data_IF_859862224234
#
_entry.id   IF_859862224234
#
_cell.length_a   1.000
_cell.length_b   1.000
_cell.length_c   1.000
_cell.angle_alpha   90.00
_cell.angle_beta   90.00
_cell.angle_gamma   90.00
#
_symmetry.space_group_name_H-M   'P 1'
#
loop_
_entity.id
_entity.type
_entity.pdbx_description
1 polymer ?
#
# COMPACT_ATOMS: atom_id res chain seq x y z
N UNK A 1 -32.85 -18.41 50.99
CA UNK A 1 -32.08 -17.62 50.15
C UNK A 1 -31.82 -16.37 50.93
N UNK A 2 -30.56 -15.96 51.33
CA UNK A 2 -30.66 -14.93 52.47
C UNK A 2 -30.25 -13.43 51.25
N UNK A 3 -30.93 -12.21 50.89
CA UNK A 3 -30.85 -10.94 50.24
C UNK A 3 -29.88 -10.48 50.51
N UNK A 4 -28.77 -10.48 50.16
CA UNK A 4 -27.69 -9.51 50.96
C UNK A 4 -28.44 -7.97 49.69
N UNK A 5 -28.99 -7.02 50.56
CA UNK A 5 -29.46 -6.10 49.89
C UNK A 5 -28.80 -4.63 50.90
N UNK A 6 -27.23 -4.37 50.79
CA UNK A 6 -26.53 -3.67 51.93
C UNK A 6 -26.16 -2.58 50.75
N UNK A 7 -26.74 -1.61 50.79
CA UNK A 7 -26.40 -0.46 49.79
C UNK A 7 -24.95 -0.05 50.46
N UNK A 8 -24.75 -0.05 51.82
CA UNK A 8 -23.45 0.35 52.11
C UNK A 8 -22.44 0.14 51.76
N UNK A 9 -22.15 -1.06 51.75
CA UNK A 9 -20.87 -1.97 51.27
C UNK A 9 -20.70 -1.29 49.58
N UNK A 10 -21.11 -1.02 48.72
CA UNK A 10 -20.86 0.08 47.94
C UNK A 10 -20.63 0.87 48.00
N UNK A 11 -21.58 2.13 48.52
CA UNK A 11 -20.83 3.35 48.93
C UNK A 11 -19.42 3.40 49.82
N UNK A 12 -19.44 2.63 50.61
CA UNK A 12 -18.05 1.43 51.24
C UNK A 12 -16.52 1.46 50.16
N UNK A 13 -17.08 1.11 49.38
CA UNK A 13 -16.11 0.65 47.66
C UNK A 13 -16.18 1.81 47.20
N UNK A 14 -17.16 2.85 46.77
CA UNK A 14 -16.83 3.78 45.72
C UNK A 14 -16.24 4.94 46.51
N UNK A 15 -16.22 5.21 47.84
CA UNK A 15 -15.85 6.21 48.54
C UNK A 15 -14.28 5.56 49.04
N UNK A 16 -13.88 4.44 49.10
CA UNK A 16 -12.44 3.75 48.93
C UNK A 16 -11.61 3.93 47.86
N UNK A 17 -12.28 3.99 46.83
CA UNK A 17 -11.59 4.12 44.96
C UNK A 17 -12.07 5.54 45.13
N UNK A 18 -12.62 6.53 45.34
CA UNK A 18 -12.00 7.43 45.29
C UNK A 18 -11.62 8.58 46.33
N UNK A 19 -10.72 7.92 47.44
CA UNK A 19 -9.85 8.75 47.97
C UNK A 19 -8.83 9.69 47.78
N UNK A 20 -8.25 9.94 48.37
CA UNK A 20 -7.06 11.12 47.52
C UNK A 20 -6.49 10.67 46.42
N UNK A 21 -5.37 8.74 46.72
CA UNK A 21 -4.85 8.01 46.46
C UNK A 21 -5.18 7.76 44.75
N UNK A 22 -7.05 7.14 44.67
CA UNK A 22 -7.63 6.63 43.92
C UNK A 22 -7.91 7.91 42.71
N UNK A 23 -7.68 8.88 43.10
CA UNK A 23 -7.82 9.95 42.35
C UNK A 23 -6.46 10.05 41.25
N UNK A 24 -5.10 9.68 42.05
CA UNK A 24 -4.02 9.98 41.32
C UNK A 24 -3.88 8.56 39.78
N UNK A 25 -4.83 7.64 40.79
CA UNK A 25 -4.54 6.49 39.88
C UNK A 25 -5.75 6.46 38.51
N UNK A 26 -7.19 7.56 38.79
CA UNK A 26 -8.04 7.85 37.73
C UNK A 26 -6.91 8.92 36.77
N UNK A 27 -6.53 10.19 37.20
CA UNK A 27 -5.84 10.73 36.31
C UNK A 27 -4.44 10.20 35.66
N UNK A 28 -3.52 9.40 36.40
CA UNK A 28 -2.60 8.62 35.22
C UNK A 28 -3.39 7.85 34.37
N UNK A 29 -4.61 6.70 34.53
CA UNK A 29 -4.98 5.92 33.60
C UNK A 29 -5.70 7.02 32.45
N UNK A 30 -6.47 8.01 32.60
CA UNK A 30 -6.81 8.84 31.18
C UNK A 30 -5.36 9.64 30.76
N UNK A 31 -4.44 10.05 31.61
CA UNK A 31 -3.54 10.56 31.12
C UNK A 31 -2.35 9.81 29.74
N UNK A 32 -2.58 8.16 30.28
CA UNK A 32 -2.18 7.44 29.75
C UNK A 32 -3.04 6.91 28.25
N UNK A 33 -4.27 6.55 28.30
CA UNK A 33 -5.37 6.68 27.42
C UNK A 33 -5.22 7.67 26.50
N UNK A 34 -5.05 9.11 26.88
CA UNK A 34 -5.03 10.28 26.00
C UNK A 34 -3.72 10.53 25.22
N UNK A 35 -2.57 9.98 25.97
CA UNK A 35 -1.01 9.18 25.10
C UNK A 35 -1.43 8.56 24.42
N UNK A 36 -2.28 7.01 24.57
CA UNK A 36 -2.69 6.57 23.40
C UNK A 36 -3.35 6.71 22.17
N UNK A 37 -4.79 7.31 22.35
CA UNK A 37 -5.05 8.01 21.21
C UNK A 37 -4.18 9.15 20.69
N UNK A 38 -3.68 10.08 21.17
CA UNK A 38 -2.60 11.38 20.65
C UNK A 38 -1.61 9.92 19.44
N UNK A 39 -1.23 8.94 19.64
CA UNK A 39 -0.44 8.03 18.81
C UNK A 39 -0.75 7.42 17.82
N UNK A 40 -2.15 7.54 17.33
CA UNK A 40 -2.85 6.99 16.30
C UNK A 40 -3.53 8.09 15.41
N UNK A 41 -2.63 9.90 16.00
CA UNK A 41 -3.41 10.66 15.02
C UNK A 41 -2.02 10.93 14.00
N UNK A 42 -1.47 9.85 13.11
CA UNK A 42 -0.73 10.01 12.64
C UNK A 42 -1.33 9.90 11.08
N UNK A 43 -1.67 11.53 10.53
CA UNK A 43 -2.08 11.96 9.49
C UNK A 43 -2.29 11.00 8.55
N UNK A 44 -4.03 10.75 9.05
CA UNK A 44 -4.86 11.19 7.59
C UNK A 44 -4.48 12.36 6.68
N UNK A 45 -3.58 12.46 6.17
CA UNK A 45 -2.90 13.48 4.96
C UNK A 45 -3.61 12.77 3.92
N UNK A 46 -4.68 13.58 3.45
CA UNK A 46 -5.53 13.32 1.85
C UNK A 46 -4.13 13.58 0.93
N UNK A 47 -3.90 12.26 0.38
CA UNK A 47 -2.70 12.00 -0.18
C UNK A 47 -3.26 12.05 -1.85
N UNK A 48 -3.56 13.37 -1.87
CA UNK A 48 -3.85 14.27 -3.39
C UNK A 48 -2.39 14.83 -4.37
N UNK A 49 -1.71 12.83 -4.78
CA UNK A 49 -0.66 13.26 -5.89
C UNK A 49 -0.59 12.08 -6.30
N UNK A 50 0.77 12.01 -6.96
CA UNK A 50 0.87 10.82 -8.04
C UNK A 50 1.72 9.88 -6.77
N UNK A 51 1.45 8.39 -6.64
CA UNK A 51 2.48 7.85 -5.59
C UNK A 51 3.07 7.23 -6.82
N UNK A 52 4.45 7.13 -6.23
CA UNK A 52 5.55 6.36 -6.99
C UNK A 52 5.05 4.18 -6.69
N UNK A 53 5.34 3.52 -7.40
CA UNK A 53 4.43 2.36 -7.36
C UNK A 53 6.50 1.87 -7.62
N UNK A 54 7.18 1.40 -6.18
CA UNK A 54 8.22 0.58 -6.56
C UNK A 54 7.90 -0.38 -7.28
N UNK A 55 9.01 -0.85 -8.44
CA UNK A 55 9.23 -2.05 -9.21
C UNK A 55 9.90 -2.94 -9.09
N UNK A 56 10.05 -4.25 -8.89
CA UNK A 56 10.97 -5.24 -8.90
C UNK A 56 10.64 -6.28 -9.82
N UNK A 57 11.84 -6.27 -10.22
CA UNK A 57 12.54 -7.81 -11.29
C UNK A 57 11.57 -9.41 -10.48
N UNK A 58 11.07 -10.05 -10.98
CA UNK A 58 10.58 -11.37 -10.96
C UNK A 58 11.48 -12.11 -12.03
N UNK A 59 12.08 -12.67 -12.21
CA UNK A 59 13.08 -13.44 -12.91
C UNK A 59 14.21 -13.28 -13.51
N UNK A 60 15.25 -14.13 -13.11
CA UNK A 60 15.97 -14.31 -14.20
C UNK A 60 16.50 -15.78 -14.40
N UNK A 61 15.91 -16.51 -15.49
CA UNK A 61 16.38 -17.77 -15.38
C UNK A 61 16.61 -18.17 -17.44
N UNK A 62 16.61 -17.30 -18.09
CA UNK A 62 17.23 -17.49 -19.26
C UNK A 62 19.06 -17.71 -19.39
N UNK A 63 19.12 -19.11 -19.50
CA UNK A 63 20.05 -19.21 -19.86
C UNK A 63 20.93 -18.97 -21.85
N UNK A 64 21.82 -17.90 -20.98
CA UNK A 64 21.90 -16.75 -21.80
C UNK A 64 24.04 -17.14 -22.74
N UNK A 65 23.57 -16.72 -24.03
CA UNK A 65 25.40 -17.21 -24.47
C UNK A 65 25.77 -15.71 -24.08
N UNK A 66 27.40 -15.74 -23.75
CA UNK A 66 27.62 -14.56 -23.52
C UNK A 66 27.54 -13.09 -24.71
N UNK A 67 27.28 -13.59 -25.92
CA UNK A 67 26.58 -12.28 -26.14
C UNK A 67 25.23 -11.29 -25.32
N UNK A 68 24.08 -12.40 -25.81
CA UNK A 68 23.03 -11.86 -25.12
C UNK A 68 23.12 -11.09 -23.69
N UNK A 69 23.79 -11.67 -22.91
CA UNK A 69 24.07 -11.46 -21.42
C UNK A 69 24.44 -9.54 -21.33
N UNK A 70 25.34 -9.30 -22.71
CA UNK A 70 25.31 -7.34 -22.62
C UNK A 70 24.33 -7.24 -22.97
N UNK A 71 22.90 -7.34 -23.65
CA UNK A 71 21.91 -6.58 -23.54
C UNK A 71 20.31 -6.76 -22.96
N UNK A 72 20.99 -7.70 -21.91
CA UNK A 72 20.36 -7.84 -20.70
C UNK A 72 20.87 -6.72 -19.54
N UNK A 73 22.13 -6.97 -19.70
CA UNK A 73 22.56 -5.79 -18.53
C UNK A 73 22.36 -4.39 -19.07
N UNK A 74 21.84 -4.59 -19.97
CA UNK A 74 21.77 -2.69 -20.52
C UNK A 74 20.07 -2.48 -20.40
N UNK A 75 19.30 -3.25 -20.63
CA UNK A 75 17.70 -3.49 -20.24
C UNK A 75 17.82 -3.24 -18.04
N UNK A 76 18.57 -4.13 -17.58
CA UNK A 76 18.20 -4.47 -16.34
C UNK A 76 18.51 -2.60 -15.97
N UNK A 77 19.19 -1.96 -16.43
CA UNK A 77 19.40 -0.62 -16.22
C UNK A 77 18.30 0.64 -16.41
N UNK A 78 16.95 -0.14 -16.93
CA UNK A 78 15.84 0.78 -17.31
C UNK A 78 14.79 0.19 -17.06
N UNK A 79 14.47 0.53 -15.79
CA UNK A 79 13.26 -0.23 -15.11
C UNK A 79 12.07 0.82 -16.44
N UNK A 80 11.09 0.59 -16.58
CA UNK A 80 9.94 1.98 -16.67
C UNK A 80 9.27 2.24 -15.04
N UNK A 81 9.07 3.35 -15.29
CA UNK A 81 8.61 3.68 -13.94
C UNK A 81 6.56 3.89 -13.50
N UNK A 82 6.18 3.27 -12.79
CA UNK A 82 5.23 3.04 -12.83
C UNK A 82 4.58 4.02 -11.30
N UNK A 83 3.58 5.14 -11.85
CA UNK A 83 2.82 6.11 -10.50
C UNK A 83 1.01 5.82 -10.77
N UNK A 84 0.92 5.70 -9.38
CA UNK A 84 -0.63 5.66 -9.01
C UNK A 84 -1.03 7.35 -8.90
N UNK A 85 -2.10 7.83 -9.98
CA UNK A 85 -2.51 8.91 -9.75
C UNK A 85 -3.77 8.50 -8.75
N UNK A 86 -3.92 8.97 -8.01
CA UNK A 86 -5.10 9.40 -6.65
C UNK A 86 -6.37 9.83 -7.12
N UNK A 87 -6.14 11.32 -7.56
CA UNK A 87 -7.25 11.95 -7.88
C UNK A 87 -8.10 11.71 -9.22
N UNK A 88 -6.91 10.58 -10.18
CA UNK A 88 -7.74 10.67 -11.76
C UNK A 88 -7.93 8.90 -11.51
N UNK A 89 -7.80 8.49 -10.65
CA UNK A 89 -7.90 6.86 -10.58
C UNK A 89 -7.04 6.03 -11.63
N UNK A 90 -5.61 6.69 -12.05
CA UNK A 90 -5.11 5.99 -13.21
C UNK A 90 -4.13 5.69 -13.21
N UNK A 91 -3.49 4.98 -13.38
CA UNK A 91 -1.95 4.53 -13.86
C UNK A 91 -1.20 4.46 -15.22
N UNK A 92 -0.25 5.40 -14.13
CA UNK A 92 0.69 6.30 -15.20
C UNK A 92 2.38 5.51 -15.44
N UNK A 93 2.51 4.96 -16.63
CA UNK A 93 3.56 3.91 -16.67
C UNK A 93 4.14 4.78 -18.03
N UNK A 94 5.55 5.54 -17.56
CA UNK A 94 6.50 5.63 -18.55
C UNK A 94 7.81 4.91 -18.33
N UNK A 95 8.35 4.95 -19.89
CA UNK A 95 9.86 4.36 -19.93
C UNK A 95 10.54 5.80 -20.50
N UNK A 96 11.46 6.17 -19.16
CA UNK A 96 12.10 6.87 -19.03
C UNK A 96 13.45 6.78 -20.75
N UNK A 97 14.17 6.18 -21.10
CA UNK A 97 15.40 5.54 -21.74
C UNK A 97 15.18 4.92 -22.79
N UNK A 98 14.48 3.98 -23.17
CA UNK A 98 13.69 2.88 -24.15
C UNK A 98 12.92 3.34 -24.08
N UNK A 99 12.47 2.77 -25.79
CA UNK A 99 11.03 2.52 -26.35
C UNK A 99 10.88 0.85 -26.88
N UNK A 100 9.67 0.32 -25.89
CA UNK A 100 9.19 -1.00 -25.42
C UNK A 100 7.61 -0.88 -26.45
N UNK A 101 7.97 -1.92 -27.36
CA UNK A 101 7.01 -2.29 -28.27
C UNK A 101 6.39 -3.38 -27.54
N UNK A 102 5.12 -3.43 -27.19
CA UNK A 102 4.13 -4.39 -27.28
C UNK A 102 4.47 -5.28 -25.26
N UNK A 103 4.14 -4.35 -24.49
CA UNK A 103 4.42 -4.41 -23.16
C UNK A 103 2.97 -5.04 -22.87
N UNK A 104 3.35 -6.04 -22.34
CA UNK A 104 1.92 -6.86 -21.00
C UNK A 104 1.77 -5.96 -20.15
N UNK A 105 0.76 -5.92 -19.23
CA UNK A 105 0.14 -5.45 -18.08
C UNK A 105 -0.82 -6.47 -17.56
N UNK A 106 -0.75 -6.71 -15.77
CA UNK A 106 -1.60 -7.55 -15.49
C UNK A 106 -1.64 -6.32 -13.86
N UNK A 107 -3.00 -6.29 -13.73
CA UNK A 107 -3.36 -6.08 -12.56
C UNK A 107 -4.20 -7.06 -11.57
N UNK A 108 -3.65 -7.44 -10.10
CA UNK A 108 -4.12 -8.40 -9.71
C UNK A 108 -4.66 -7.86 -8.50
N UNK A 109 -6.29 -8.16 -7.62
CA UNK A 109 -6.65 -7.85 -6.58
C UNK A 109 -5.59 -8.91 -5.17
N UNK A 110 -5.72 -8.38 -4.13
CA UNK A 110 -5.05 -8.89 -2.51
C UNK A 110 -5.01 -10.60 -2.80
N UNK A 111 -6.06 -11.30 -3.22
CA UNK A 111 -6.88 -12.26 -3.80
C UNK A 111 -5.99 -12.68 -4.77
N UNK A 112 -5.18 -12.79 -5.90
CA UNK A 112 -4.51 -12.63 -6.96
C UNK A 112 -5.21 -13.04 -7.82
N UNK A 113 -6.94 -12.45 -7.86
CA UNK A 113 -6.95 -12.41 -9.18
C UNK A 113 -6.92 -11.49 -10.07
N UNK A 114 -6.62 -11.73 -11.23
CA UNK A 114 -6.85 -10.65 -12.01
C UNK A 114 -8.24 -9.83 -12.61
N UNK A 115 -7.79 -8.73 -11.97
CA UNK A 115 -8.86 -7.43 -12.42
C UNK A 115 -8.38 -6.94 -14.06
N UNK A 116 -7.24 -6.34 -14.09
CA UNK A 116 -7.62 -5.77 -15.72
C UNK A 116 -5.91 -6.66 -16.46
N UNK A 117 -6.49 -6.27 -17.76
CA UNK A 117 -4.95 -7.05 -18.56
C UNK A 117 -5.07 -6.25 -20.01
N UNK A 118 -3.71 -6.00 -20.44
CA UNK A 118 -4.18 -5.41 -21.96
C UNK A 118 -2.55 -5.11 -22.52
N UNK A 119 -2.33 -5.21 -23.66
CA UNK A 119 -0.94 -5.07 -24.44
C UNK A 119 -0.97 -2.97 -24.89
N UNK A 120 0.21 -2.62 -24.32
CA UNK A 120 0.04 -1.46 -24.49
C UNK A 120 2.07 -1.53 -25.25
N UNK A 121 1.95 -0.27 -26.13
CA UNK A 121 3.04 0.47 -26.51
C UNK A 121 3.88 1.23 -25.24
N UNK A 122 5.25 1.08 -25.05
CA UNK A 122 5.36 2.55 -24.31
C UNK A 122 6.64 3.13 -24.85
N UNK A 123 6.35 3.98 -25.55
CA UNK A 123 7.41 5.01 -26.27
C UNK A 123 8.51 5.96 -25.16
N UNK A 124 9.61 5.98 -25.57
CA UNK A 124 10.06 6.42 -25.23
C UNK A 124 9.95 7.83 -24.55
N UNK A 125 10.08 8.09 -23.49
CA UNK A 125 9.60 9.48 -22.29
C UNK A 125 8.24 10.04 -23.01
N UNK A 126 7.35 8.73 -23.41
CA UNK A 126 5.83 9.55 -23.20
C UNK A 126 5.02 8.33 -22.36
N UNK A 127 4.43 9.22 -21.27
CA UNK A 127 3.48 8.89 -20.22
C UNK A 127 2.41 7.98 -21.13
N UNK A 128 2.31 6.79 -20.81
CA UNK A 128 0.92 5.99 -20.77
C UNK A 128 -0.03 6.18 -19.79
N UNK A 129 -1.25 6.29 -20.12
CA UNK A 129 -2.31 6.64 -18.96
C UNK A 129 -2.93 4.92 -19.05
N UNK A 130 -3.16 4.63 -18.24
CA UNK A 130 -3.96 3.18 -17.57
C UNK A 130 -5.10 3.79 -17.22
N UNK A 131 -6.08 3.63 -17.49
CA UNK A 131 -7.24 3.86 -16.79
C UNK A 131 -7.99 2.99 -15.45
N UNK A 132 -7.78 3.00 -14.39
CA UNK A 132 -8.55 2.05 -13.85
C UNK A 132 -9.78 2.03 -12.83
N UNK A 133 -10.84 2.60 -13.97
CA UNK A 133 -12.17 2.92 -14.03
C UNK A 133 -12.84 1.75 -13.52
N UNK A 134 -13.30 1.48 -12.29
CA UNK A 134 -14.11 0.68 -11.32
C UNK A 134 -13.36 -0.76 -10.38
N UNK A 135 -12.02 0.05 -10.39
CA UNK A 135 -11.46 -0.79 -8.65
C UNK A 135 -12.02 -0.42 -7.84
N UNK A 136 -12.67 -1.47 -6.98
CA UNK A 136 -12.99 -1.44 -5.76
C UNK A 136 -11.63 -0.75 -4.48
N UNK A 137 -11.80 -0.26 -3.81
CA UNK A 137 -10.91 0.00 -2.60
C UNK A 137 -10.11 -1.04 -1.60
N UNK A 138 -8.95 -0.61 -1.96
CA UNK A 138 -7.73 -2.13 -1.72
C UNK A 138 -6.32 -2.04 -1.80
N UNK A 139 -5.63 -3.21 -2.15
CA UNK A 139 -4.57 -3.71 -2.33
C UNK A 139 -4.25 -4.25 -3.31
N UNK A 140 -3.84 -3.99 -4.61
CA UNK A 140 -3.35 -3.93 -5.40
C UNK A 140 -2.24 -4.73 -6.33
N UNK A 141 -1.49 -5.54 -7.10
CA UNK A 141 -0.39 -5.90 -7.50
C UNK A 141 0.09 -5.40 -9.28
N UNK A 142 0.50 -4.38 -9.61
CA UNK A 142 0.88 -4.39 -11.01
C UNK A 142 1.54 -5.59 -11.58
N UNK A 143 1.77 -6.46 -12.26
CA UNK A 143 2.68 -6.78 -13.05
C UNK A 143 3.13 -6.26 -14.43
N UNK A 144 4.31 -6.15 -15.34
CA UNK A 144 4.50 -5.75 -16.21
C UNK A 144 5.53 -6.97 -16.89
N UNK A 145 4.92 -7.33 -18.19
CA UNK A 145 5.99 -8.11 -18.79
C UNK A 145 6.36 -7.37 -20.34
N UNK A 146 7.55 -7.64 -20.19
CA UNK A 146 8.27 -7.33 -21.30
C UNK A 146 9.56 -7.65 -21.77
N UNK A 147 9.58 -8.47 -23.15
CA UNK A 147 10.63 -9.33 -23.50
C UNK A 147 10.46 -10.10 -22.76
N UNK A 148 9.95 -10.71 -22.25
CA UNK A 148 10.21 -12.09 -21.66
C UNK A 148 10.38 -11.87 -19.73
N UNK A 149 10.71 -10.47 -19.35
CA UNK A 149 11.11 -10.08 -18.12
C UNK A 149 9.82 -9.66 -17.45
N UNK A 150 9.35 -9.71 -16.34
CA UNK A 150 8.87 -9.34 -15.51
C UNK A 150 8.97 -8.46 -14.16
N UNK A 151 8.33 -7.45 -14.24
CA UNK A 151 8.43 -6.30 -13.37
C UNK A 151 7.37 -6.61 -12.32
N UNK A 152 7.22 -6.41 -11.01
CA UNK A 152 6.31 -6.19 -10.24
C UNK A 152 5.68 -4.94 -8.82
N UNK A 153 5.01 -4.55 -8.91
CA UNK A 153 4.85 -3.57 -7.75
C UNK A 153 3.46 -3.33 -7.01
N UNK A 154 3.67 -3.16 -5.85
CA UNK A 154 2.19 -3.17 -5.71
C UNK A 154 1.71 -1.24 -4.52
N UNK A 155 0.19 -1.25 -5.01
CA UNK A 155 -0.52 0.18 -4.85
C UNK A 155 -1.17 -0.44 -4.14
N UNK A 156 -2.30 1.24 -3.32
CA UNK A 156 -3.33 0.88 -2.82
C UNK A 156 -4.23 1.72 -3.18
N UNK A 157 -5.44 1.30 -3.67
CA UNK A 157 -6.72 2.63 -4.00
C UNK A 157 -7.57 2.80 -2.86
N UNK A 158 -7.95 4.00 -2.66
CA UNK A 158 -8.20 4.49 -1.52
C UNK A 158 -9.80 4.84 -1.65
#
# INVERSE_FOLDING_TARGET
MKKFNDKTTVDRLFNGLLGEQGMWYLCKVLLCLFLFLSGTAVCAQSNEGNVEIPLEKIGDDLISNDEDYKRDLELEAILPTAMYDVSNESLNIISPHVTFESVTYYIMDANGIIVATDEIDLPKNVEVILPLLQLSRGSYRIILGIDGVYYVGEFDVE
#
